data_IF_063650180813
#
_entry.id   IF_063650180813
#
_cell.length_a   1.000
_cell.length_b   1.000
_cell.length_c   1.000
_cell.angle_alpha   90.00
_cell.angle_beta   90.00
_cell.angle_gamma   90.00
#
_symmetry.space_group_name_H-M   'P 1'
#
loop_
_entity.id
_entity.type
_entity.pdbx_description
1 polymer ?
#
# COMPACT_ATOMS: atom_id res chain seq x y z
N UNK A 1 -26.24 9.16 -5.58
CA UNK A 1 -26.85 7.81 -5.98
C UNK A 1 -26.30 6.90 -5.04
N UNK A 2 -27.28 6.26 -4.46
CA UNK A 2 -27.11 4.96 -4.10
C UNK A 2 -26.49 3.70 -4.51
N UNK A 3 -24.99 3.52 -4.59
CA UNK A 3 -25.18 2.17 -5.47
C UNK A 3 -25.33 1.08 -4.49
N UNK A 4 -26.26 0.49 -5.54
CA UNK A 4 -26.90 -1.62 -5.11
C UNK A 4 -26.12 -2.07 -5.41
N UNK A 5 -24.95 -3.15 -5.15
CA UNK A 5 -24.73 -4.26 -5.87
C UNK A 5 -25.35 -5.42 -5.47
N UNK A 6 -25.91 -6.35 -5.95
CA UNK A 6 -26.80 -7.29 -6.05
C UNK A 6 -26.11 -8.27 -5.98
N UNK A 7 -25.05 -8.85 -4.83
CA UNK A 7 -24.57 -10.14 -4.54
C UNK A 7 -24.18 -10.25 -2.64
N UNK A 8 -25.24 -11.12 -2.74
CA UNK A 8 -25.24 -11.82 -1.50
C UNK A 8 -24.08 -13.05 -1.17
N UNK A 9 -22.75 -12.87 -0.85
CA UNK A 9 -22.66 -13.65 -0.15
C UNK A 9 -23.26 -15.14 0.78
N UNK A 10 -22.75 -16.50 0.54
CA UNK A 10 -23.02 -17.23 1.34
C UNK A 10 -22.64 -17.46 2.60
N UNK A 11 -23.31 -17.66 3.85
CA UNK A 11 -22.72 -17.72 4.88
C UNK A 11 -22.22 -19.23 5.06
N UNK A 12 -21.03 -19.18 5.06
CA UNK A 12 -20.03 -20.39 6.13
C UNK A 12 -20.16 -20.36 7.22
N UNK A 13 -20.79 -21.24 8.28
CA UNK A 13 -20.62 -22.03 9.69
C UNK A 13 -20.11 -23.07 9.57
N UNK A 14 -18.69 -22.87 9.95
CA UNK A 14 -17.58 -23.79 10.75
C UNK A 14 -17.22 -23.56 12.34
N UNK A 15 -17.94 -24.37 12.80
CA UNK A 15 -17.37 -24.12 14.28
C UNK A 15 -16.48 -25.41 14.40
N UNK A 16 -14.70 -25.14 14.27
CA UNK A 16 -13.95 -26.32 14.92
C UNK A 16 -13.39 -25.29 16.29
N UNK A 17 -13.91 -25.45 16.97
CA UNK A 17 -13.06 -25.64 18.75
C UNK A 17 -11.53 -26.10 18.62
N UNK A 18 -10.60 -25.34 17.81
CA UNK A 18 -9.57 -26.16 17.93
C UNK A 18 -8.28 -25.08 19.25
N UNK A 19 -7.93 -25.74 19.98
CA UNK A 19 -7.06 -25.69 21.34
C UNK A 19 -6.10 -24.28 20.71
N UNK A 20 -6.11 -23.13 20.98
CA UNK A 20 -5.56 -21.87 20.54
C UNK A 20 -4.15 -21.87 21.33
N UNK A 21 -3.44 -22.67 20.68
CA UNK A 21 -1.82 -22.49 20.65
C UNK A 21 -1.56 -20.69 21.22
N UNK A 22 -0.74 -21.07 22.48
CA UNK A 22 -0.13 -19.69 22.68
C UNK A 22 0.79 -19.28 21.53
N UNK A 23 0.52 -17.95 20.69
CA UNK A 23 1.16 -17.60 19.97
C UNK A 23 2.50 -16.78 20.59
N UNK A 24 3.74 -17.05 19.73
CA UNK A 24 4.75 -16.20 20.28
C UNK A 24 4.67 -15.17 20.56
N UNK A 25 5.42 -14.29 21.12
CA UNK A 25 5.39 -12.62 21.48
C UNK A 25 6.66 -12.67 21.85
N UNK A 26 7.19 -11.85 21.19
CA UNK A 26 8.21 -11.09 21.52
C UNK A 26 8.16 -9.85 21.60
N UNK A 27 9.35 -9.61 22.37
CA UNK A 27 9.21 -8.25 22.67
C UNK A 27 10.17 -7.19 22.36
N UNK A 28 9.25 -5.68 21.97
CA UNK A 28 10.04 -5.11 20.93
C UNK A 28 10.43 -3.70 22.35
N UNK A 29 11.75 -4.15 22.65
CA UNK A 29 12.83 -3.39 23.71
C UNK A 29 12.63 -2.27 23.14
N UNK A 30 12.75 -1.17 24.44
CA UNK A 30 13.44 0.13 23.76
C UNK A 30 14.51 -0.05 22.45
N UNK A 31 16.09 -0.70 23.04
CA UNK A 31 16.61 -1.03 21.78
C UNK A 31 16.18 -1.04 20.19
N UNK A 32 15.41 -2.09 20.53
CA UNK A 32 14.39 -2.77 19.04
C UNK A 32 13.90 -1.47 18.53
N UNK A 33 12.89 -1.01 19.37
CA UNK A 33 12.11 0.16 18.86
C UNK A 33 12.82 1.65 18.34
N UNK A 34 13.92 1.21 18.81
CA UNK A 34 14.77 2.89 18.23
C UNK A 34 15.34 2.44 17.36
N UNK A 35 15.75 1.38 17.18
CA UNK A 35 16.62 0.41 15.96
C UNK A 35 15.71 0.43 14.25
N UNK A 36 14.32 -0.48 14.69
CA UNK A 36 13.25 0.17 13.69
C UNK A 36 12.76 1.21 13.37
N UNK A 37 12.78 2.12 14.21
CA UNK A 37 12.95 3.60 13.96
C UNK A 37 13.57 4.61 12.85
N UNK A 38 15.03 4.26 13.13
CA UNK A 38 15.94 4.33 12.73
C UNK A 38 16.57 3.30 11.36
N UNK A 39 16.29 2.66 11.32
CA UNK A 39 16.19 1.65 9.71
C UNK A 39 15.83 2.27 8.90
N UNK A 40 16.56 3.09 7.98
CA UNK A 40 15.89 3.09 6.38
C UNK A 40 15.12 2.27 6.21
N UNK A 41 13.35 3.00 5.72
CA UNK A 41 12.33 2.02 5.16
C UNK A 41 12.23 2.61 3.85
N UNK A 42 11.63 1.90 2.83
CA UNK A 42 11.16 2.44 1.51
C UNK A 42 9.69 1.91 1.42
N UNK A 43 9.05 2.55 1.39
CA UNK A 43 7.42 2.25 1.52
C UNK A 43 6.72 2.32 0.12
N UNK A 44 6.26 1.00 -0.67
CA UNK A 44 5.83 0.76 -2.00
C UNK A 44 4.42 0.49 -2.16
N UNK A 45 3.71 0.38 -0.94
CA UNK A 45 2.12 0.22 -1.08
C UNK A 45 1.48 1.19 0.15
N UNK A 46 1.00 2.36 -0.31
CA UNK A 46 0.19 2.98 0.68
C UNK A 46 -0.79 3.41 -0.57
N UNK A 47 -1.66 3.74 -0.31
CA UNK A 47 -2.82 4.65 -1.04
C UNK A 47 -2.91 6.04 0.16
N UNK A 48 -2.44 7.28 -1.51
CA UNK A 48 -2.47 8.38 -0.39
C UNK A 48 -4.00 9.07 0.17
N UNK A 49 -5.05 8.83 -0.60
CA UNK A 49 -6.49 8.64 -0.17
C UNK A 49 -6.95 7.89 1.64
N UNK A 50 -5.77 6.86 1.43
CA UNK A 50 -6.21 6.26 2.46
C UNK A 50 -5.31 6.69 4.17
N UNK A 51 -4.56 7.53 3.43
CA UNK A 51 -3.72 8.31 4.77
C UNK A 51 -4.80 9.55 5.56
N UNK A 52 -5.73 9.54 4.95
CA UNK A 52 -6.86 10.70 5.53
C UNK A 52 -7.07 10.02 6.63
N UNK A 53 -6.62 10.95 7.77
CA UNK A 53 -7.05 10.90 9.33
C UNK A 53 -8.27 11.48 9.37
N UNK A 54 -9.10 10.98 10.55
CA UNK A 54 -10.44 11.53 11.06
C UNK A 54 -10.16 13.13 11.01
N UNK A 55 -9.03 13.53 11.62
CA UNK A 55 -9.00 15.09 12.21
C UNK A 55 -8.95 15.87 10.89
N UNK A 56 -8.54 15.68 10.00
CA UNK A 56 -7.84 15.79 8.42
C UNK A 56 -9.47 16.15 7.55
N UNK A 57 -9.50 14.60 7.48
CA UNK A 57 -11.19 14.61 6.83
C UNK A 57 -12.01 15.46 7.62
N UNK A 58 -12.49 15.77 9.14
CA UNK A 58 -13.31 16.55 9.14
C UNK A 58 -12.92 18.19 8.89
N UNK A 59 -11.87 18.62 9.31
CA UNK A 59 -11.21 19.85 8.79
C UNK A 59 -11.41 20.57 7.41
N UNK A 60 -11.27 19.21 6.39
CA UNK A 60 -11.80 19.37 5.00
C UNK A 60 -12.60 19.50 4.34
N UNK A 61 -13.59 18.98 4.87
CA UNK A 61 -15.16 18.76 5.19
C UNK A 61 -15.51 19.82 5.30
N UNK A 62 -15.26 21.10 6.84
CA UNK A 62 -15.70 21.93 6.90
C UNK A 62 -15.01 23.15 6.23
N UNK A 63 -13.72 23.15 5.83
CA UNK A 63 -12.99 24.10 5.02
C UNK A 63 -13.98 24.27 3.32
N UNK A 64 -14.47 22.86 3.08
CA UNK A 64 -14.69 22.69 1.13
C UNK A 64 -16.67 22.66 1.69
N UNK A 65 -16.90 22.91 2.81
CA UNK A 65 -18.52 23.07 3.03
C UNK A 65 -19.15 21.48 2.89
N UNK A 66 -18.72 20.78 2.86
CA UNK A 66 -19.19 19.37 2.16
C UNK A 66 -19.71 18.61 3.48
N UNK A 67 -20.73 18.21 3.06
CA UNK A 67 -21.71 17.52 4.06
C UNK A 67 -22.12 16.23 4.47
N UNK A 68 -21.09 15.38 5.47
CA UNK A 68 -20.77 14.33 5.37
C UNK A 68 -22.31 13.37 5.36
N UNK A 69 -22.85 11.91 4.96
CA UNK A 69 -23.95 11.46 5.12
C UNK A 69 -23.81 10.74 6.57
N UNK A 70 -25.68 10.94 6.78
CA UNK A 70 -26.15 11.14 8.08
C UNK A 70 -25.69 9.70 8.87
N UNK A 71 -25.08 8.90 8.23
CA UNK A 71 -24.65 7.81 8.50
C UNK A 71 -23.34 7.19 9.15
N UNK A 72 -22.50 8.27 8.33
CA UNK A 72 -20.91 8.41 8.56
C UNK A 72 -20.83 9.55 9.72
N UNK A 73 -19.80 8.30 10.69
CA UNK A 73 -19.23 8.27 11.99
C UNK A 73 -19.24 10.55 11.94
N UNK A 74 -19.89 10.99 13.36
CA UNK A 74 -20.20 12.20 12.72
C UNK A 74 -18.35 13.42 14.00
N UNK A 75 -17.57 12.03 14.38
CA UNK A 75 -16.41 12.78 15.34
C UNK A 75 -15.25 12.13 15.38
N UNK A 76 -14.21 12.50 15.31
CA UNK A 76 -12.85 11.72 14.98
C UNK A 76 -12.80 10.57 16.07
N UNK A 77 -13.10 10.78 17.43
CA UNK A 77 -14.04 9.47 18.02
C UNK A 77 -14.32 8.75 17.52
N UNK A 78 -15.52 8.67 17.38
CA UNK A 78 -16.42 7.62 16.28
C UNK A 78 -15.83 7.31 15.26
N UNK A 79 -14.67 7.83 14.32
CA UNK A 79 -14.26 7.46 13.04
C UNK A 79 -13.62 6.42 13.24
N UNK A 80 -12.61 6.84 14.67
CA UNK A 80 -11.34 5.62 14.92
C UNK A 80 -12.13 4.29 15.73
N UNK A 81 -13.27 4.58 16.23
CA UNK A 81 -13.70 3.51 16.80
C UNK A 81 -14.47 2.41 15.70
N UNK A 82 -15.00 2.92 14.66
CA UNK A 82 -15.83 2.37 13.74
C UNK A 82 -14.22 2.22 12.54
N UNK A 83 -13.52 2.28 12.56
CA UNK A 83 -12.97 2.01 11.70
C UNK A 83 -11.46 0.66 12.20
N UNK A 84 -12.06 1.06 13.68
CA UNK A 84 -11.34 -0.50 14.78
C UNK A 84 -12.44 -1.73 14.22
N UNK A 85 -13.25 -1.45 13.43
CA UNK A 85 -14.37 -2.84 13.74
C UNK A 85 -15.19 -3.17 11.98
N UNK A 86 -14.31 -3.31 10.99
CA UNK A 86 -14.82 -3.10 9.73
C UNK A 86 -15.03 -4.44 9.27
N UNK A 87 -16.00 -5.03 8.96
CA UNK A 87 -16.68 -6.43 8.58
C UNK A 87 -15.82 -6.88 7.85
N UNK A 88 -15.75 -6.61 6.89
CA UNK A 88 -14.81 -6.82 5.15
C UNK A 88 -14.29 -5.67 4.45
N UNK A 89 -13.45 -5.62 3.18
CA UNK A 89 -12.70 -5.09 2.43
C UNK A 89 -14.50 -3.82 2.16
N UNK A 90 -15.07 -4.39 1.76
CA UNK A 90 -16.53 -3.57 0.93
C UNK A 90 -16.77 -2.54 2.06
N UNK A 91 -16.89 -3.06 3.10
CA UNK A 91 -17.25 -2.04 4.26
C UNK A 91 -16.25 -0.89 4.44
N UNK A 92 -14.87 -1.38 4.35
CA UNK A 92 -13.98 -0.10 4.83
C UNK A 92 -14.13 0.23 3.53
N UNK A 93 -14.08 -0.28 2.37
CA UNK A 93 -14.19 0.78 0.72
C UNK A 93 -15.29 1.94 0.93
N UNK A 94 -17.06 1.12 1.48
CA UNK A 94 -17.76 2.17 1.66
C UNK A 94 -17.33 3.56 2.17
N UNK A 95 -16.45 3.02 3.47
CA UNK A 95 -16.00 4.62 4.56
C UNK A 95 -14.66 5.14 3.75
N UNK A 96 -13.74 4.76 3.10
CA UNK A 96 -13.02 5.07 2.08
C UNK A 96 -13.70 6.18 1.04
N UNK A 97 -14.80 6.24 0.46
CA UNK A 97 -14.94 6.48 -1.13
C UNK A 97 -15.98 7.65 0.02
N UNK A 98 -16.60 7.85 0.35
CA UNK A 98 -17.40 8.89 1.61
C UNK A 98 -16.27 9.84 1.97
N UNK A 99 -14.88 9.29 2.20
CA UNK A 99 -13.84 9.94 3.27
C UNK A 99 -13.45 10.54 2.34
N UNK A 100 -12.61 10.23 1.19
CA UNK A 100 -12.34 10.68 0.19
C UNK A 100 -13.17 11.99 -0.86
N UNK A 101 -14.47 11.56 -0.38
CA UNK A 101 -15.36 13.17 -0.82
C UNK A 101 -14.82 14.42 -0.42
N UNK A 102 -14.37 14.77 0.23
CA UNK A 102 -13.91 15.76 0.67
C UNK A 102 -12.93 16.43 0.21
N UNK A 103 -11.87 15.85 -0.57
CA UNK A 103 -10.61 16.27 -1.18
C UNK A 103 -11.25 17.03 -2.75
N UNK A 104 -11.21 18.07 -2.89
CA UNK A 104 -11.72 18.92 -3.90
C UNK A 104 -10.73 19.93 -4.52
N UNK A 105 -9.76 20.51 -3.87
CA UNK A 105 -9.05 21.08 -4.51
C UNK A 105 -7.47 20.78 -5.12
N UNK A 106 -7.22 21.29 -5.96
CA UNK A 106 -5.28 20.61 -5.46
C UNK A 106 -4.94 21.35 -3.99
N UNK A 107 -5.21 22.05 -3.13
CA UNK A 107 -4.25 22.69 -1.82
C UNK A 107 -4.79 20.96 -0.95
N UNK A 108 -6.16 20.62 -1.24
CA UNK A 108 -6.88 19.02 -0.05
C UNK A 108 -5.75 18.12 -0.76
N UNK A 109 -5.40 17.91 -1.60
CA UNK A 109 -4.29 16.95 -2.43
C UNK A 109 -3.27 17.07 -1.61
N UNK A 110 -2.59 18.17 -1.56
CA UNK A 110 -1.66 18.33 -1.28
C UNK A 110 -1.14 18.74 0.44
N UNK A 111 -2.22 18.93 1.06
CA UNK A 111 -2.02 18.73 2.02
C UNK A 111 -2.32 17.26 2.55
N UNK A 112 -2.91 16.34 2.09
CA UNK A 112 -3.14 15.23 2.25
C UNK A 112 -1.85 14.40 2.32
N UNK A 113 -1.08 14.26 1.21
CA UNK A 113 0.28 14.13 0.89
C UNK A 113 1.14 14.33 1.66
N UNK A 114 0.84 15.54 2.68
CA UNK A 114 2.40 15.95 3.32
C UNK A 114 1.94 15.85 4.22
N UNK A 115 0.70 15.57 5.63
CA UNK A 115 0.90 14.84 6.21
C UNK A 115 1.60 13.62 6.58
N UNK A 116 0.87 12.47 5.39
CA UNK A 116 1.40 11.46 5.58
C UNK A 116 2.95 11.74 4.93
N UNK A 117 3.81 12.39 4.43
CA UNK A 117 5.11 12.38 3.94
C UNK A 117 5.85 13.05 5.62
N UNK A 118 5.46 13.52 6.60
CA UNK A 118 5.85 14.22 7.61
C UNK A 118 5.87 12.96 8.39
N UNK A 119 4.78 11.85 8.46
CA UNK A 119 4.62 10.54 9.40
C UNK A 119 5.81 9.74 8.92
N UNK A 120 5.70 9.58 7.90
CA UNK A 120 6.43 8.36 6.89
C UNK A 120 8.77 8.72 7.42
N UNK A 121 8.03 10.37 7.12
CA UNK A 121 9.62 10.84 7.55
C UNK A 121 10.30 10.53 8.96
N UNK A 122 9.11 10.76 9.73
CA UNK A 122 9.28 10.80 11.53
C UNK A 122 9.77 9.29 11.88
N UNK A 123 9.06 8.14 11.17
CA UNK A 123 8.84 6.65 11.10
C UNK A 123 10.20 6.19 10.65
N UNK A 124 10.72 6.76 9.95
CA UNK A 124 12.63 6.35 9.33
C UNK A 124 12.05 6.05 7.88
N UNK A 125 11.24 6.27 6.91
CA UNK A 125 10.79 6.11 5.57
C UNK A 125 11.19 7.07 5.10
N UNK A 126 12.13 7.09 4.21
CA UNK A 126 13.29 8.10 3.36
C UNK A 126 13.02 7.98 1.44
N UNK A 127 12.18 7.06 1.01
CA UNK A 127 11.36 6.68 -0.16
C UNK A 127 10.11 5.74 -0.24
N UNK A 128 9.31 6.74 -1.06
CA UNK A 128 7.91 6.06 -0.96
C UNK A 128 7.39 6.17 -2.40
N UNK A 129 6.86 4.91 -2.41
CA UNK A 129 6.24 4.87 -4.16
C UNK A 129 4.92 4.61 -3.70
N UNK A 130 4.11 5.92 -3.98
CA UNK A 130 2.62 5.69 -3.25
C UNK A 130 1.16 5.67 -4.52
N UNK A 131 0.55 5.08 -4.29
CA UNK A 131 -0.15 4.72 -4.65
C UNK A 131 -1.57 5.88 -5.25
N UNK A 132 -2.42 6.02 -6.05
CA UNK A 132 -3.61 7.33 -6.20
C UNK A 132 -4.49 6.88 -6.88
N UNK A 133 -5.94 7.17 -6.68
CA UNK A 133 -7.00 6.58 -7.48
C UNK A 133 -7.79 7.50 -8.00
N UNK A 134 -7.46 8.48 -9.36
CA UNK A 134 -7.66 9.83 -10.13
C UNK A 134 -8.61 8.86 -10.43
N UNK A 135 -9.68 8.29 -10.53
CA UNK A 135 -10.87 7.20 -11.46
C UNK A 135 -12.14 7.78 -10.42
N UNK A 136 -11.70 7.19 -9.22
CA UNK A 136 -12.63 7.70 -7.57
C UNK A 136 -12.64 9.27 -7.47
N UNK A 137 -12.14 10.34 -8.05
CA UNK A 137 -11.99 11.33 -8.03
C UNK A 137 -12.86 12.22 -9.56
N UNK A 138 -12.39 11.03 -10.36
CA UNK A 138 -13.21 12.16 -11.61
C UNK A 138 -14.82 11.74 -11.88
N UNK A 139 -14.86 10.44 -11.39
CA UNK A 139 -16.27 10.10 -11.55
C UNK A 139 -17.24 10.63 -10.35
N UNK A 140 -16.52 11.85 -9.35
CA UNK A 140 -17.56 12.64 -8.60
C UNK A 140 -17.21 14.30 -9.07
N UNK A 141 -16.43 14.65 -10.29
CA UNK A 141 -16.43 15.44 -11.04
C UNK A 141 -14.86 16.35 -10.83
N UNK A 142 -14.18 16.12 -9.96
CA UNK A 142 -12.86 16.28 -10.13
C UNK A 142 -11.78 15.99 -10.97
N UNK A 143 -11.81 17.33 -11.62
CA UNK A 143 -10.44 17.49 -12.64
C UNK A 143 -9.20 16.69 -12.47
N UNK A 144 -8.72 15.38 -13.24
CA UNK A 144 -7.92 15.10 -13.05
C UNK A 144 -6.25 15.76 -12.59
N UNK A 145 -6.28 16.50 -13.23
CA UNK A 145 -5.19 17.87 -13.11
C UNK A 145 -4.95 18.17 -11.88
N UNK A 146 -5.97 18.09 -11.22
CA UNK A 146 -6.20 18.78 -9.49
C UNK A 146 -5.92 18.16 -8.45
N UNK A 147 -6.32 16.67 -9.05
CA UNK A 147 -5.04 15.80 -7.90
C UNK A 147 -3.82 15.19 -8.44
N UNK A 148 -3.51 15.06 -9.54
CA UNK A 148 -1.82 14.56 -10.09
C UNK A 148 -1.30 16.22 -9.28
N UNK A 149 -1.69 17.18 -9.73
CA UNK A 149 -0.84 18.44 -9.85
C UNK A 149 -0.35 18.72 -7.78
N UNK A 150 -1.72 18.29 -6.82
CA UNK A 150 -1.73 18.50 -6.14
C UNK A 150 -0.77 17.74 -4.68
N UNK A 151 -0.96 16.09 -5.58
CA UNK A 151 0.09 14.92 -5.01
C UNK A 151 1.78 15.34 -5.73
N UNK A 152 1.81 15.72 -6.95
CA UNK A 152 3.14 16.25 -7.18
C UNK A 152 4.21 17.38 -6.78
N UNK A 153 3.35 17.90 -6.68
CA UNK A 153 3.21 19.25 -5.52
C UNK A 153 3.80 19.14 -4.03
N UNK A 154 3.13 18.35 -3.36
CA UNK A 154 3.53 17.53 -1.99
C UNK A 154 5.12 16.51 -2.44
N UNK A 155 4.83 15.80 -3.39
CA UNK A 155 6.42 14.83 -3.51
C UNK A 155 7.22 16.31 -3.82
N UNK A 156 7.26 16.74 -4.35
CA UNK A 156 8.37 17.54 -4.36
C UNK A 156 8.75 18.24 -3.79
N UNK A 157 7.31 18.87 -2.40
CA UNK A 157 8.06 19.65 -1.22
C UNK A 157 8.16 18.70 0.19
N UNK A 158 7.95 17.77 -0.19
CA UNK A 158 8.41 16.54 0.98
C UNK A 158 9.95 16.61 0.71
N UNK A 159 10.47 16.37 -0.47
CA UNK A 159 12.10 16.01 -1.10
C UNK A 159 12.48 17.43 -0.64
N UNK A 160 12.40 18.25 -1.12
CA UNK A 160 12.51 19.82 -0.45
C UNK A 160 13.04 19.74 1.26
N UNK A 161 12.15 19.09 1.90
CA UNK A 161 11.75 19.50 3.57
C UNK A 161 12.05 18.39 4.57
N UNK A 162 12.26 17.28 3.83
CA UNK A 162 12.59 15.90 4.81
C UNK A 162 13.77 15.35 4.37
N UNK A 163 14.62 15.34 2.81
CA UNK A 163 15.41 15.09 2.03
C UNK A 163 14.90 13.57 1.51
N UNK A 164 13.32 13.20 1.58
CA UNK A 164 12.90 11.83 0.98
C UNK A 164 12.72 12.11 -0.39
N UNK A 165 12.83 10.73 -1.38
CA UNK A 165 12.36 10.59 -2.37
C UNK A 165 11.07 10.01 -2.45
N UNK A 166 9.99 10.31 -3.40
CA UNK A 166 8.31 9.68 -3.60
C UNK A 166 8.18 9.95 -5.17
N UNK A 167 7.29 9.03 -5.15
CA UNK A 167 7.06 8.35 -6.63
C UNK A 167 5.71 8.41 -6.65
N UNK A 168 4.77 8.37 -7.17
CA UNK A 168 3.60 8.85 -7.73
C UNK A 168 3.33 7.35 -8.45
N UNK A 169 2.02 6.33 -8.41
CA UNK A 169 1.83 5.35 -8.93
C UNK A 169 0.27 5.64 -9.04
N UNK A 170 0.44 5.75 -10.47
CA UNK A 170 -1.78 5.87 -10.77
C UNK A 170 -1.94 4.38 -10.84
N UNK A 171 -3.07 3.99 -9.82
CA UNK A 171 -4.11 3.05 -10.05
C UNK A 171 -5.35 2.67 -10.88
N UNK A 172 -5.57 1.83 -10.99
CA UNK A 172 -6.80 1.44 -11.89
C UNK A 172 -7.77 0.99 -10.84
N UNK A 173 -9.08 1.16 -10.76
CA UNK A 173 -10.04 0.65 -10.26
C UNK A 173 -10.72 -0.26 -10.86
N UNK A 174 -10.37 -1.83 -10.22
CA UNK A 174 -10.51 -3.27 -10.87
C UNK A 174 -12.10 -3.50 -10.66
N UNK A 175 -12.94 -2.39 -10.15
CA UNK A 175 -14.37 -3.11 -9.73
C UNK A 175 -15.01 -2.03 -11.03
N UNK A 176 -14.10 -1.06 -12.15
CA UNK A 176 -14.80 -0.54 -13.19
C UNK A 176 -14.47 -1.04 -14.16
N UNK A 177 -14.99 -0.55 -15.62
CA UNK A 177 -14.48 -1.43 -16.75
C UNK A 177 -13.49 -0.83 -17.09
N UNK A 178 -12.56 -1.69 -17.88
CA UNK A 178 -11.16 -1.89 -18.28
C UNK A 178 -11.76 -0.36 -19.60
N UNK A 179 -11.88 -0.58 -19.87
CA UNK A 179 -12.37 0.55 -20.69
C UNK A 179 -12.06 2.16 -20.32
N UNK A 180 -12.32 2.35 -18.84
CA UNK A 180 -12.37 3.29 -18.02
C UNK A 180 -11.17 3.29 -17.86
N UNK A 181 -10.18 2.55 -17.52
CA UNK A 181 -8.84 2.32 -17.74
C UNK A 181 -7.96 3.10 -18.78
N UNK A 182 -8.56 2.46 -19.84
CA UNK A 182 -7.81 3.57 -21.38
C UNK A 182 -8.15 4.61 -21.10
N UNK A 183 -9.50 5.17 -20.63
CA UNK A 183 -9.72 6.52 -20.75
C UNK A 183 -9.12 7.32 -19.82
N UNK A 184 -8.88 7.01 -18.93
CA UNK A 184 -8.12 7.45 -17.57
C UNK A 184 -6.38 7.53 -18.13
N UNK A 185 -5.90 6.30 -18.35
CA UNK A 185 -4.45 6.62 -19.16
C UNK A 185 -3.87 7.45 -19.93
N UNK A 186 -5.29 7.28 -20.84
CA UNK A 186 -4.83 8.24 -22.16
C UNK A 186 -5.46 10.04 -21.75
N UNK A 187 -6.36 10.22 -20.72
CA UNK A 187 -6.60 11.37 -19.97
C UNK A 187 -4.95 12.14 -19.27
N UNK A 188 -4.00 10.86 -18.70
CA UNK A 188 -2.87 11.17 -18.13
C UNK A 188 -1.20 11.01 -18.58
N UNK A 189 -1.53 10.37 -20.21
CA UNK A 189 -0.38 10.52 -20.90
C UNK A 189 0.23 11.79 -21.04
N UNK A 190 0.24 13.12 -20.83
CA UNK A 190 1.18 13.59 -20.68
C UNK A 190 1.92 13.78 -18.92
N UNK A 191 1.01 13.39 -18.06
CA UNK A 191 2.30 12.91 -16.44
C UNK A 191 3.24 11.84 -16.79
N UNK A 192 2.64 10.51 -17.43
CA UNK A 192 3.34 9.71 -18.11
C UNK A 192 4.81 10.38 -18.72
N UNK A 193 4.40 10.77 -19.42
CA UNK A 193 5.68 11.15 -20.20
C UNK A 193 6.40 12.65 -20.08
N UNK A 194 5.96 13.46 -18.87
CA UNK A 194 7.18 14.07 -18.06
C UNK A 194 7.18 13.31 -16.94
N UNK A 195 7.06 12.26 -16.69
CA UNK A 195 7.78 11.46 -15.08
C UNK A 195 7.73 12.19 -14.21
N UNK A 196 5.80 12.43 -13.99
CA UNK A 196 5.31 13.08 -12.81
C UNK A 196 4.37 11.40 -12.37
N UNK A 197 4.11 11.14 -13.21
CA UNK A 197 3.55 9.19 -12.99
C UNK A 197 4.46 8.57 -13.07
N UNK A 198 5.01 7.86 -12.04
CA UNK A 198 6.29 7.09 -12.43
C UNK A 198 6.10 5.05 -12.76
N UNK A 199 4.64 4.85 -12.14
CA UNK A 199 4.10 3.38 -12.13
C UNK A 199 2.29 3.29 -12.58
N UNK A 200 2.40 2.70 -12.78
CA UNK A 200 0.85 1.94 -13.12
C UNK A 200 0.49 0.80 -11.86
N UNK A 201 -0.64 0.92 -11.15
CA UNK A 201 -1.21 -0.09 -10.31
C UNK A 201 -2.44 -0.48 -10.78
N UNK A 202 -3.00 -1.79 -9.98
CA UNK A 202 -4.30 -2.25 -10.15
C UNK A 202 -4.66 -2.55 -8.78
N UNK A 203 -6.45 -1.90 -8.04
CA UNK A 203 -6.11 -2.21 -7.01
C UNK A 203 -7.59 -2.43 -6.84
N UNK A 204 -8.27 -2.00 -5.48
CA UNK A 204 -9.85 -2.52 -5.06
C UNK A 204 -9.58 -4.11 -5.24
N UNK A 205 -10.90 -4.64 -4.95
CA UNK A 205 -11.59 -5.59 -4.59
C UNK A 205 -11.24 -6.87 -5.85
N UNK A 206 -10.31 -7.07 -5.57
CA UNK A 206 -9.72 -8.50 -6.71
C UNK A 206 -10.86 -9.27 -7.46
N UNK A 207 -11.70 -10.07 -6.63
CA UNK A 207 -12.79 -10.52 -7.01
C UNK A 207 -14.05 -10.12 -6.66
N UNK A 208 -14.66 -10.49 -7.77
CA UNK A 208 -14.55 -11.19 -9.13
C UNK A 208 -13.85 -10.68 -10.77
N UNK A 209 -12.98 -10.10 -10.38
CA UNK A 209 -12.42 -8.95 -10.94
C UNK A 209 -10.76 -9.34 -11.50
N UNK A 210 -10.41 -10.79 -12.26
CA UNK A 210 -8.95 -10.97 -12.59
C UNK A 210 -8.06 -10.15 -13.15
N UNK A 211 -6.81 -10.38 -13.14
CA UNK A 211 -6.23 -9.44 -13.72
C UNK A 211 -5.82 -9.45 -15.51
N UNK A 212 -6.55 -10.54 -15.61
CA UNK A 212 -6.81 -10.79 -17.44
C UNK A 212 -7.56 -9.31 -18.16
N UNK A 213 -8.34 -9.39 -17.35
CA UNK A 213 -9.63 -7.97 -17.42
C UNK A 213 -8.34 -6.88 -17.88
N UNK A 214 -7.28 -6.43 -16.94
CA UNK A 214 -6.77 -5.02 -17.50
C UNK A 214 -5.44 -5.26 -18.62
N UNK A 215 -4.94 -6.27 -19.06
CA UNK A 215 -4.10 -6.52 -19.97
C UNK A 215 -3.69 -5.67 -21.09
N UNK A 216 -5.21 -4.80 -21.79
CA UNK A 216 -4.98 -4.11 -22.51
C UNK A 216 -4.21 -2.52 -22.03
N UNK A 217 -4.90 -2.26 -20.70
CA UNK A 217 -4.88 -1.14 -20.21
C UNK A 217 -2.74 -1.24 -20.05
N UNK A 218 -2.87 -2.62 -19.20
CA UNK A 218 -1.15 -2.68 -18.90
C UNK A 218 -0.08 -2.46 -20.52
N UNK A 219 -0.59 -3.16 -21.40
CA UNK A 219 0.01 -2.63 -22.54
C UNK A 219 0.06 -1.76 -23.60
N UNK A 220 -0.81 -0.74 -23.34
CA UNK A 220 -0.80 0.45 -23.65
C UNK A 220 0.26 1.53 -22.70
N UNK A 221 0.50 1.27 -21.53
CA UNK A 221 1.57 1.98 -21.14
C UNK A 221 2.72 1.32 -21.47
N UNK A 222 3.09 0.19 -20.75
CA UNK A 222 4.02 -0.47 -21.57
C UNK A 222 4.77 -0.20 -22.77
N UNK A 223 3.97 -0.19 -23.62
CA UNK A 223 3.95 0.21 -25.18
C UNK A 223 4.57 1.94 -25.56
N UNK A 224 3.57 2.73 -24.96
CA UNK A 224 3.98 4.22 -25.10
C UNK A 224 5.16 4.61 -23.65
N UNK A 225 4.85 3.98 -22.29
CA UNK A 225 5.98 4.54 -21.91
C UNK A 225 6.71 3.58 -20.99
N UNK A 226 7.78 2.32 -21.97
CA UNK A 226 8.22 2.03 -21.46
C UNK A 226 8.93 2.14 -20.00
N UNK A 227 9.35 3.03 -19.54
CA UNK A 227 10.22 3.39 -18.20
C UNK A 227 9.21 3.46 -17.29
N UNK A 228 7.73 3.40 -17.37
CA UNK A 228 6.66 3.40 -16.16
C UNK A 228 6.93 2.09 -15.83
N UNK A 229 6.88 1.86 -14.30
CA UNK A 229 7.29 0.88 -13.55
C UNK A 229 5.57 0.09 -13.52
N UNK A 230 5.84 -1.37 -13.29
CA UNK A 230 4.09 -1.67 -13.86
C UNK A 230 3.88 -2.58 -12.10
N UNK A 231 3.09 -2.52 -11.38
CA UNK A 231 2.70 -3.20 -10.27
C UNK A 231 0.74 -3.69 -9.97
N UNK A 232 0.47 -4.53 -9.39
CA UNK A 232 -0.68 -4.68 -9.17
C UNK A 232 -1.23 -5.87 -7.96
N UNK A 233 -2.14 -5.35 -7.47
CA UNK A 233 -2.63 -6.07 -5.93
C UNK A 233 -2.86 -7.34 -6.83
N UNK A 234 -2.42 -8.20 -6.07
CA UNK A 234 -2.57 -9.43 -6.35
C UNK A 234 -2.24 -10.90 -5.42
N UNK A 235 -3.16 -11.75 -4.75
CA UNK A 235 -3.06 -12.55 -4.03
C UNK A 235 -3.05 -12.21 -2.51
N UNK A 236 -4.15 -11.39 -2.22
CA UNK A 236 -4.73 -11.00 -1.21
C UNK A 236 -5.73 -11.89 -0.95
N UNK A 237 -6.70 -11.49 -1.63
CA UNK A 237 -8.05 -12.52 -1.78
C UNK A 237 -8.25 -13.44 -2.79
N UNK A 238 -7.60 -13.50 -4.13
CA UNK A 238 -7.72 -14.14 -4.93
C UNK A 238 -6.39 -15.07 -4.54
N UNK A 239 -6.30 -16.38 -4.99
CA UNK A 239 -5.70 -17.50 -4.79
C UNK A 239 -4.15 -17.07 -5.68
N UNK A 240 -2.96 -17.47 -5.51
CA UNK A 240 -1.81 -17.90 -6.41
C UNK A 240 -1.64 -17.93 -7.99
N UNK A 241 -2.96 -17.68 -8.67
CA UNK A 241 -2.99 -17.42 -9.74
C UNK A 241 -3.31 -16.29 -10.44
N UNK A 242 -3.79 -15.54 -9.39
CA UNK A 242 -3.98 -14.08 -9.69
C UNK A 242 -2.44 -13.38 -9.43
N UNK A 243 -1.14 -14.16 -8.89
CA UNK A 243 -0.39 -13.61 -9.16
C UNK A 243 0.36 -13.72 -10.23
N UNK A 244 0.15 -15.35 -10.37
CA UNK A 244 0.94 -15.45 -11.83
C UNK A 244 0.23 -15.05 -13.09
N UNK A 245 -0.90 -14.64 -13.05
CA UNK A 245 -1.78 -14.20 -14.47
C UNK A 245 -0.86 -12.46 -14.16
N UNK A 246 -1.44 -11.31 -13.07
CA UNK A 246 -0.70 -10.44 -13.50
C UNK A 246 0.98 -10.27 -13.81
N UNK A 247 1.85 -11.63 -13.60
CA UNK A 247 3.07 -11.24 -13.68
C UNK A 247 3.19 -11.83 -15.44
N UNK A 248 2.28 -12.84 -15.89
CA UNK A 248 2.40 -13.26 -17.09
C UNK A 248 1.80 -12.57 -18.19
N UNK A 249 0.12 -11.40 -18.15
CA UNK A 249 -0.30 -10.88 -18.51
C UNK A 249 -0.17 -9.84 -18.36
N UNK A 250 0.25 -9.08 -17.05
CA UNK A 250 0.01 -7.43 -17.04
C UNK A 250 2.16 -7.14 -16.90
N UNK A 251 2.90 -8.45 -17.27
CA UNK A 251 3.89 -7.45 -17.23
C UNK A 251 4.26 -7.31 -16.21
N UNK A 252 4.07 -7.17 -14.96
CA UNK A 252 3.79 -6.60 -13.87
C UNK A 252 5.69 -6.50 -12.79
N UNK A 253 6.52 -5.92 -12.49
CA UNK A 253 7.66 -6.39 -12.03
C UNK A 253 7.41 -5.91 -10.47
N UNK A 254 6.55 -5.68 -9.51
CA UNK A 254 6.25 -5.82 -8.41
C UNK A 254 4.61 -6.63 -8.18
N UNK A 255 4.53 -7.14 -7.11
CA UNK A 255 3.08 -7.70 -6.71
C UNK A 255 2.75 -6.70 -5.65
N UNK A 256 1.32 -6.41 -5.19
CA UNK A 256 1.42 -6.16 -3.80
C UNK A 256 0.50 -6.77 -3.60
N UNK A 257 0.64 -7.14 -2.01
CA UNK A 257 0.64 -7.78 -1.06
C UNK A 257 1.02 -9.13 -1.51
N UNK A 258 0.81 -10.12 -2.41
CA UNK A 258 0.97 -11.50 -2.86
C UNK A 258 1.29 -12.65 -1.72
N UNK A 259 0.06 -12.21 -0.50
CA UNK A 259 0.19 -13.12 0.73
C UNK A 259 -0.19 -14.83 0.25
N UNK A 260 -0.88 -14.84 -0.92
CA UNK A 260 -1.26 -16.54 -1.44
C UNK A 260 -0.25 -16.63 -2.47
N UNK A 261 0.65 -16.06 -2.53
CA UNK A 261 2.19 -16.59 -3.50
C UNK A 261 2.38 -18.30 -2.58
N UNK A 262 2.19 -18.58 -0.97
CA UNK A 262 2.68 -19.47 -0.54
C UNK A 262 1.68 -21.10 -0.87
N UNK A 263 0.51 -20.32 -1.50
CA UNK A 263 -0.10 -21.73 -2.05
C UNK A 263 0.71 -22.50 -2.99
N UNK A 264 1.70 -21.76 -3.84
CA UNK A 264 2.98 -22.76 -4.60
C UNK A 264 3.93 -22.54 -4.50
N UNK A 265 5.03 -23.65 -4.70
CA UNK A 265 6.74 -23.35 -4.08
C UNK A 265 6.74 -23.16 -5.31
N UNK A 266 5.99 -23.41 -6.81
CA UNK A 266 6.43 -23.04 -8.28
C UNK A 266 6.87 -21.17 -8.37
N UNK A 267 5.71 -21.25 -8.03
CA UNK A 267 5.79 -19.75 -7.97
C UNK A 267 6.71 -18.69 -6.99
N UNK A 268 6.78 -19.33 -5.82
CA UNK A 268 7.82 -19.01 -4.72
C UNK A 268 9.11 -18.56 -5.41
N UNK A 269 9.40 -20.20 -6.02
CA UNK A 269 10.84 -19.98 -6.69
C UNK A 269 11.17 -18.90 -7.93
N UNK A 270 9.94 -18.58 -8.21
CA UNK A 270 9.85 -17.74 -9.35
C UNK A 270 10.12 -16.25 -8.82
N UNK A 271 9.32 -15.84 -7.87
CA UNK A 271 9.33 -15.08 -7.75
C UNK A 271 11.14 -14.65 -7.06
N UNK A 272 11.48 -15.67 -6.25
CA UNK A 272 12.99 -15.20 -5.69
C UNK A 272 13.92 -15.53 -6.81
N UNK A 273 13.67 -16.22 -7.70
CA UNK A 273 14.89 -16.22 -8.93
C UNK A 273 14.45 -14.86 -10.22
N UNK A 274 13.38 -14.09 -10.12
CA UNK A 274 13.82 -13.12 -10.71
C UNK A 274 13.61 -11.87 -10.17
N UNK A 275 13.80 -12.04 -8.41
CA UNK A 275 13.90 -10.56 -7.71
C UNK A 275 12.24 -9.64 -7.48
N UNK A 276 11.33 -10.55 -7.85
CA UNK A 276 9.87 -9.81 -8.02
C UNK A 276 9.55 -9.32 -6.92
N UNK A 277 10.19 -8.41 -6.38
CA UNK A 277 9.15 -8.05 -4.70
C UNK A 277 7.58 -8.02 -4.75
N UNK A 278 6.91 -8.63 -3.64
CA UNK A 278 6.19 -8.50 -2.83
C UNK A 278 6.44 -7.58 -1.98
N UNK A 279 5.00 -6.30 -1.86
CA UNK A 279 4.85 -5.02 -1.26
C UNK A 279 3.76 -5.65 0.12
N UNK A 280 3.99 -6.10 1.30
CA UNK A 280 3.27 -6.96 2.31
C UNK A 280 2.55 -6.05 3.21
N UNK A 281 1.49 -6.00 3.66
CA UNK A 281 1.05 -4.78 4.69
C UNK A 281 0.23 -5.32 5.58
N UNK A 282 1.31 -6.26 6.58
CA UNK A 282 0.86 -7.10 7.57
C UNK A 282 -0.24 -6.38 8.13
N UNK A 283 -0.86 -5.16 8.95
CA UNK A 283 -2.23 -4.85 9.84
C UNK A 283 -3.31 -4.72 9.07
N UNK A 284 -2.87 -4.46 7.63
CA UNK A 284 -4.08 -4.34 6.44
C UNK A 284 -4.42 -5.98 6.61
N UNK A 285 -3.67 -6.57 6.17
CA UNK A 285 -4.55 -8.32 6.11
C UNK A 285 -4.87 -8.85 7.10
N UNK A 286 -4.98 -8.30 8.56
CA UNK A 286 -5.61 -8.50 10.27
C UNK A 286 -6.74 -7.97 10.08
N UNK A 287 -6.40 -6.39 9.56
CA UNK A 287 -7.81 -5.95 9.36
C UNK A 287 -8.70 -6.31 8.29
N UNK A 288 -8.62 -6.51 7.38
CA UNK A 288 -9.07 -6.78 5.85
C UNK A 288 -9.67 -8.32 6.38
N UNK A 289 -9.11 -9.08 7.40
CA UNK A 289 -9.55 -10.69 7.81
C UNK A 289 -8.95 -11.61 6.95
N UNK A 290 -7.47 -11.37 5.84
CA UNK A 290 -6.78 -11.95 5.29
C UNK A 290 -6.56 -13.15 5.75
N UNK A 291 -5.91 -12.74 7.14
CA UNK A 291 -5.21 -13.26 8.18
C UNK A 291 -6.01 -12.96 9.64
N UNK A 292 -5.78 -14.06 10.34
CA UNK A 292 -6.42 -13.65 12.09
C UNK A 292 -5.75 -12.92 12.79
N UNK A 293 -4.15 -13.00 12.68
CA UNK A 293 -2.86 -12.58 12.84
C UNK A 293 -1.67 -12.51 12.61
N UNK A 294 -1.35 -11.53 12.85
CA UNK A 294 0.28 -11.24 11.58
C UNK A 294 1.39 -12.42 11.30
N UNK A 295 1.35 -13.44 12.51
CA UNK A 295 1.75 -14.64 12.45
C UNK A 295 1.48 -15.54 11.46
N UNK A 296 0.29 -15.37 11.12
CA UNK A 296 0.07 -16.33 10.14
C UNK A 296 0.05 -15.92 8.85
N UNK A 297 0.82 -14.69 8.57
CA UNK A 297 1.24 -14.33 7.23
C UNK A 297 2.27 -14.80 6.70
N UNK A 298 3.11 -15.11 5.58
CA UNK A 298 4.20 -16.12 5.48
C UNK A 298 5.39 -15.34 5.06
N UNK A 299 5.23 -14.29 6.32
CA UNK A 299 6.55 -13.76 6.08
C UNK A 299 8.36 -14.36 6.28
N UNK A 300 8.01 -15.23 7.27
CA UNK A 300 9.07 -16.40 7.50
C UNK A 300 9.52 -16.97 6.13
N UNK A 301 8.28 -17.42 5.67
CA UNK A 301 8.53 -18.26 4.45
C UNK A 301 9.32 -17.95 3.29
N UNK A 302 8.54 -16.85 3.26
CA UNK A 302 9.41 -15.72 1.99
C UNK A 302 10.65 -15.64 2.66
N UNK A 303 11.17 -14.97 3.58
CA UNK A 303 12.46 -15.17 3.72
C UNK A 303 13.49 -16.08 3.45
N UNK A 304 12.95 -17.28 3.97
CA UNK A 304 13.68 -18.72 4.02
C UNK A 304 13.94 -18.54 2.54
N UNK A 305 12.61 -19.17 1.97
CA UNK A 305 13.16 -18.93 0.55
C UNK A 305 13.39 -17.77 -0.68
N UNK A 306 14.09 -16.66 0.10
CA UNK A 306 14.62 -15.25 -0.57
C UNK A 306 13.51 -15.09 -1.60
N UNK A 307 12.37 -15.33 -1.30
CA UNK A 307 11.21 -14.08 -1.68
C UNK A 307 11.65 -12.82 -1.48
N UNK A 308 11.89 -11.65 -2.05
CA UNK A 308 12.13 -10.73 -1.54
C UNK A 308 10.49 -10.17 -1.23
N UNK A 309 10.45 -9.28 0.04
CA UNK A 309 9.48 -8.22 0.19
C UNK A 309 9.89 -7.01 0.87
N UNK A 310 8.93 -6.26 0.93
CA UNK A 310 8.83 -4.91 1.79
C UNK A 310 7.54 -5.00 2.66
N UNK A 311 7.53 -4.08 3.78
CA UNK A 311 6.88 -4.16 5.01
C UNK A 311 6.18 -2.77 4.72
N UNK A 312 4.52 -2.27 4.76
CA UNK A 312 4.39 -1.32 3.94
C UNK A 312 2.83 -1.34 4.62
N UNK A 313 2.04 0.07 4.85
CA UNK A 313 1.32 0.30 5.49
C UNK A 313 -0.61 -0.17 4.86
N UNK A 314 -0.29 0.23 3.59
CA UNK A 314 -1.50 0.63 3.21
C UNK A 314 -2.51 1.40 2.99
N UNK A 315 -3.24 1.42 3.88
CA UNK A 315 -4.38 2.66 3.93
C UNK A 315 -4.22 2.99 6.02
N UNK A 316 -3.07 3.35 6.39
CA UNK A 316 -2.97 3.44 7.63
C UNK A 316 -4.13 4.22 8.70
N UNK A 317 -4.62 5.12 7.97
CA UNK A 317 -5.17 5.89 8.82
C UNK A 317 -6.86 4.94 9.02
N UNK A 318 -7.07 4.33 8.23
CA UNK A 318 -8.41 3.17 8.28
C UNK A 318 -7.90 1.92 9.22
N UNK A 319 -6.68 1.45 9.31
CA UNK A 319 -6.23 0.19 9.39
C UNK A 319 -5.73 0.42 10.81
N UNK A 320 -5.14 1.60 11.46
CA UNK A 320 -4.58 1.89 12.83
C UNK A 320 -3.00 1.83 12.57
N UNK A 321 -1.91 2.23 11.93
CA UNK A 321 -0.93 1.99 12.04
C UNK A 321 -0.09 2.32 10.54
N UNK A 322 0.96 3.19 10.84
CA UNK A 322 1.79 3.82 9.99
C UNK A 322 2.58 2.39 9.77
N UNK A 323 3.98 2.93 8.63
CA UNK A 323 4.94 1.87 8.15
C UNK A 323 6.28 1.28 9.75
N UNK A 324 5.85 1.97 10.74
CA UNK A 324 6.73 2.12 11.44
C UNK A 324 5.95 1.04 12.67
N UNK A 325 4.98 1.47 12.48
CA UNK A 325 3.69 0.10 13.19
C UNK A 325 3.40 -1.13 13.00
N UNK A 326 3.49 -1.28 11.11
CA UNK A 326 4.25 -2.38 10.45
C UNK A 326 5.16 -2.89 10.83
N UNK A 327 5.99 -2.91 10.99
CA UNK A 327 7.42 -3.17 11.38
C UNK A 327 7.38 -3.74 12.98
N UNK A 328 6.99 -2.90 13.96
CA UNK A 328 7.06 -3.24 14.89
C UNK A 328 5.63 -4.91 15.55
N UNK A 329 4.61 -4.70 14.29
CA UNK A 329 3.80 -5.44 14.78
C UNK A 329 4.48 -7.31 14.09
N UNK A 330 5.34 -6.94 13.12
CA UNK A 330 6.15 -8.09 12.68
C UNK A 330 7.08 -8.63 13.42
N UNK A 331 7.96 -7.47 14.50
CA UNK A 331 8.60 -8.02 15.06
C UNK A 331 8.02 -8.64 16.41
N UNK A 332 7.01 -8.28 16.45
CA UNK A 332 6.23 -8.92 17.91
C UNK A 332 5.57 -10.16 17.79
N UNK A 333 5.76 -10.37 16.22
CA UNK A 333 5.52 -12.07 15.87
C UNK A 333 6.28 -13.01 15.31
N UNK A 334 7.30 -12.26 14.62
CA UNK A 334 8.61 -13.29 14.29
C UNK A 334 10.02 -13.05 15.30
N UNK A 335 9.97 -12.06 15.63
CA UNK A 335 11.16 -11.62 16.36
C UNK A 335 12.55 -11.92 15.85
N UNK A 336 12.54 -11.25 14.64
CA UNK A 336 13.83 -10.65 13.42
C UNK A 336 14.90 -10.37 14.32
N UNK A 337 16.25 -11.11 14.03
CA UNK A 337 17.26 -10.13 14.15
C UNK A 337 17.65 -8.94 13.45
N UNK A 338 18.81 -8.68 13.74
CA UNK A 338 19.44 -7.00 13.47
C UNK A 338 19.45 -7.44 11.80
N UNK A 339 20.24 -8.92 11.16
CA UNK A 339 20.65 -9.15 9.77
C UNK A 339 19.30 -9.30 9.02
N UNK A 340 18.08 -9.98 9.71
CA UNK A 340 16.64 -10.07 8.86
C UNK A 340 16.16 -8.96 8.85
N UNK A 341 16.22 -8.22 9.51
CA UNK A 341 15.96 -6.69 9.48
C UNK A 341 16.30 -6.19 7.93
N UNK A 342 17.60 -5.80 8.33
CA UNK A 342 18.76 -5.34 7.34
C UNK A 342 18.45 -6.28 5.85
N UNK A 343 17.78 -7.59 5.43
CA UNK A 343 17.96 -8.33 4.92
C UNK A 343 16.75 -7.55 4.21
N UNK A 344 15.09 -7.36 4.66
CA UNK A 344 14.25 -6.66 4.47
C UNK A 344 14.34 -5.33 4.23
N UNK A 345 14.70 -4.28 4.57
CA UNK A 345 15.24 -3.16 4.24
C UNK A 345 16.06 -2.96 2.99
N UNK A 346 16.92 -4.11 2.66
CA UNK A 346 18.12 -4.30 1.46
C UNK A 346 17.17 -4.89 0.31
N UNK A 347 15.73 -6.02 0.52
CA UNK A 347 14.99 -5.69 -0.59
C UNK A 347 14.39 -4.90 -0.97
N UNK A 348 13.30 -4.13 0.39
CA UNK A 348 12.52 -2.83 0.13
C UNK A 348 13.94 -1.86 -0.98
N UNK A 349 14.83 -1.29 -0.72
CA UNK A 349 15.65 -0.58 -1.81
C UNK A 349 16.12 -1.50 -2.83
N UNK A 350 16.18 -2.51 -2.84
CA UNK A 350 16.48 -3.21 -4.24
C UNK A 350 15.16 -3.27 -5.36
N UNK A 351 13.93 -3.62 -4.52
CA UNK A 351 12.77 -3.40 -5.57
C UNK A 351 12.18 -1.86 -5.58
N UNK A 352 12.70 -1.23 -5.33
CA UNK A 352 12.56 0.58 -5.64
C UNK A 352 12.83 1.01 -6.95
N UNK A 353 11.88 1.79 -7.53
CA UNK A 353 12.23 2.39 -8.60
C UNK A 353 12.62 3.74 -8.88
N UNK A 354 13.47 4.02 -7.43
CA UNK A 354 14.68 4.85 -7.54
C UNK A 354 16.15 4.92 -8.20
N UNK A 355 16.56 5.62 -8.29
CA UNK A 355 17.98 5.47 -9.30
C UNK A 355 18.70 4.83 -8.12
N UNK A 356 19.92 4.24 -8.54
CA UNK A 356 20.82 3.53 -8.55
C UNK A 356 22.06 4.30 -7.21
N UNK A 357 21.80 5.65 -7.75
CA UNK A 357 22.62 6.54 -6.62
C UNK A 357 21.67 6.39 -5.43
N UNK A 358 20.40 6.74 -5.13
CA UNK A 358 19.68 6.95 -4.02
C UNK A 358 19.37 5.43 -3.58
N UNK A 359 19.56 4.63 -4.21
CA UNK A 359 19.94 2.95 -3.70
C UNK A 359 21.32 2.61 -3.12
N UNK A 360 22.12 3.29 -3.29
CA UNK A 360 23.52 2.91 -3.12
C UNK A 360 23.30 4.08 -1.14
N UNK A 361 22.85 5.34 -1.53
CA UNK A 361 22.60 6.05 0.15
C UNK A 361 21.95 5.34 0.75
N UNK A 362 20.81 5.25 0.33
CA UNK A 362 20.36 4.29 0.94
C UNK A 362 20.87 2.67 1.57
N UNK A 363 21.14 2.04 1.11
CA UNK A 363 21.83 0.82 1.87
C UNK A 363 23.10 1.37 2.49
N UNK A 364 24.01 2.20 2.51
CA UNK A 364 25.16 2.64 3.22
C UNK A 364 24.45 3.38 4.74
N UNK A 365 22.77 3.86 4.71
CA UNK A 365 22.80 4.12 5.84
C UNK A 365 22.05 3.22 6.60
N UNK A 366 21.96 2.02 5.87
CA UNK A 366 21.21 0.70 6.37
C UNK A 366 22.44 0.01 6.96
N UNK A 367 23.64 0.07 6.69
CA UNK A 367 25.48 -0.59 7.00
C UNK A 367 25.29 0.59 8.47
N UNK A 368 25.44 1.80 7.98
CA UNK A 368 25.33 2.73 9.36
C UNK A 368 24.56 2.05 10.91
N UNK A 369 23.05 2.24 10.84
CA UNK A 369 22.54 1.76 11.21
C UNK A 369 22.55 0.50 12.38
N UNK A 370 22.69 -0.82 10.93
CA UNK A 370 22.99 -1.72 11.80
C UNK A 370 24.17 -1.81 12.53
N UNK A 371 25.48 -1.11 12.26
CA UNK A 371 26.53 -1.07 13.30
C UNK A 371 26.37 -0.56 14.34
N UNK A 372 25.53 0.60 14.45
CA UNK A 372 25.23 1.58 15.50
C UNK A 372 24.33 0.49 16.83
N UNK A 373 23.45 -0.23 16.28
CA UNK A 373 22.85 -1.47 17.15
C UNK A 373 23.47 -2.66 17.18
N UNK A 374 24.58 -3.11 16.69
CA UNK A 374 25.03 -4.14 17.01
C UNK A 374 25.57 -4.99 18.07
N UNK A 375 25.22 -5.96 18.49
CA UNK A 375 25.28 -6.09 20.39
C UNK A 375 24.29 -5.83 21.22
N UNK A 376 23.46 -4.57 20.67
CA UNK A 376 22.29 -4.05 21.40
C UNK A 376 20.78 -4.68 21.66
N UNK A 377 20.61 -4.95 20.59
CA UNK A 377 19.77 -6.00 19.56
C UNK A 377 19.57 -7.48 19.89
#
# INVERSE_FOLDING_TARGET
MTFHYPYKYPHYTSIHRTKKKKMAQYECTHHVKNFLTELPKCEHHLHLEGTLEPSLLFDLAARNSIKLPDHFPSSVKACNERYANFADLQDFLDHYYIGMSVLINEQDFYDLAMEYFAKAHSDGCLHSEVFFDPQGHVERGIDVDVVVRGFDRACKAANDKFGTTNKLIMCLLRHLPAASGIDMIESTSQYFGEGIIHGLGLDSSEKPFPPELFSDCYNLVKDKFPEVGLTAHAGEEGDHTYVSNSLDLLNVSRIDHGVNSKQSPELMKRLAENKTMLSMCPLSNVKLQVVKDVSELPISTFLENDVPFSINSDDPAYFGGYILDNYIAVHTRFGFSLDQWCKIAHNGIEGSWCDEERKAELKAKVEEVYNKYQGLV
#
